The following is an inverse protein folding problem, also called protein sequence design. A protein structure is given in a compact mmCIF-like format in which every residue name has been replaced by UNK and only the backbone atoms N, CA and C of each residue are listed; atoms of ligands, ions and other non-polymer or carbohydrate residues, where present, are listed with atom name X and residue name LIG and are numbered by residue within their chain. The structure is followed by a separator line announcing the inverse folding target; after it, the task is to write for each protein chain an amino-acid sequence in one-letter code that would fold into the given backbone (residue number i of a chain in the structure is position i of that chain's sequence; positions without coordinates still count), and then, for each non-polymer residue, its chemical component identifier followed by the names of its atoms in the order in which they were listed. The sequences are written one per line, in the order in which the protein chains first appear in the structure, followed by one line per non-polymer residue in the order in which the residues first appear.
data_IF_686705530028
#
_entry.id   IF_686705530028
#
_cell.length_a   1.000
_cell.length_b   1.000
_cell.length_c   1.000
_cell.angle_alpha   90.00
_cell.angle_beta   90.00
_cell.angle_gamma   90.00
#
_symmetry.space_group_name_H-M   'P 1'
#
loop_
_entity.id
_entity.type
_entity.pdbx_description
1 polymer ?
#
# COMPACT_ATOMS: atom_id res chain seq x y z
N UNK A 1 -18.01 5.00 -16.55
CA UNK A 1 -17.98 5.72 -15.62
C UNK A 1 -18.98 5.04 -14.43
N UNK A 2 -18.53 3.95 -13.74
CA UNK A 2 -19.39 3.87 -12.85
C UNK A 2 -19.41 4.22 -11.86
N UNK A 3 -20.72 4.87 -10.84
CA UNK A 3 -20.83 6.26 -10.35
C UNK A 3 -21.29 4.53 -9.03
N UNK A 4 -20.02 5.05 -7.72
CA UNK A 4 -19.73 4.56 -6.53
C UNK A 4 -21.31 4.68 -5.65
N UNK A 5 -21.99 5.44 -6.26
CA UNK A 5 -23.14 6.29 -5.24
C UNK A 5 -24.47 5.53 -5.96
N UNK A 6 -24.13 4.81 -6.55
CA UNK A 6 -25.43 4.12 -6.74
C UNK A 6 -25.82 2.61 -6.62
N UNK A 7 -25.31 2.52 -5.24
CA UNK A 7 -24.81 1.14 -4.41
C UNK A 7 -26.07 1.41 -3.05
N UNK A 8 -27.66 1.64 -3.78
CA UNK A 8 -28.54 1.29 -2.71
C UNK A 8 -28.94 -0.45 -2.57
N UNK A 9 -29.16 -0.85 -2.00
CA UNK A 9 -29.94 -2.12 -1.40
C UNK A 9 -30.43 -2.94 -2.73
N UNK A 10 -29.93 -3.83 -3.50
CA UNK A 10 -30.45 -4.81 -4.48
C UNK A 10 -29.68 -6.08 -3.85
N UNK A 11 -30.19 -6.98 -4.44
CA UNK A 11 -29.59 -8.26 -4.40
C UNK A 11 -28.98 -8.68 -3.11
N UNK A 12 -30.14 -8.92 -1.63
CA UNK A 12 -30.12 -9.52 -1.10
C UNK A 12 -31.50 -11.30 -0.82
N UNK A 13 -32.15 -10.48 -1.98
CA UNK A 13 -33.28 -11.48 -1.60
C UNK A 13 -33.80 -12.03 -2.99
N UNK A 14 -33.09 -12.54 -3.66
CA UNK A 14 -33.15 -13.69 -4.60
C UNK A 14 -31.46 -14.61 -4.58
N UNK A 15 -31.62 -15.31 -3.26
CA UNK A 15 -30.66 -17.12 -3.84
C UNK A 15 -31.09 -17.62 -2.64
N UNK A 16 -32.44 -17.92 -2.64
CA UNK A 16 -32.64 -18.92 -1.58
C UNK A 16 -33.72 -20.01 -1.85
N UNK A 17 -33.07 -20.72 -3.29
CA UNK A 17 -34.12 -21.99 -3.39
C UNK A 17 -32.68 -23.04 -3.20
N UNK A 18 -32.75 -23.93 -2.35
CA UNK A 18 -31.90 -25.21 -2.26
C UNK A 18 -30.42 -24.78 -1.25
N UNK A 19 -31.40 -25.47 0.11
CA UNK A 19 -30.71 -25.48 1.26
C UNK A 19 -29.41 -25.98 1.58
N UNK A 20 -28.66 -25.84 0.84
CA UNK A 20 -26.96 -26.33 1.54
C UNK A 20 -26.50 -25.39 2.58
N UNK A 21 -26.01 -25.58 3.62
CA UNK A 21 -25.77 -24.57 4.78
C UNK A 21 -25.02 -23.39 4.51
N UNK A 22 -25.20 -21.78 4.77
CA UNK A 22 -24.57 -21.29 4.17
C UNK A 22 -22.86 -21.51 5.19
N UNK A 23 -21.74 -21.43 3.91
CA UNK A 23 -20.23 -21.15 4.48
C UNK A 23 -20.42 -20.05 5.49
N UNK A 24 -19.83 -20.44 6.75
CA UNK A 24 -19.59 -18.99 7.68
C UNK A 24 -18.20 -19.03 7.95
N UNK A 25 -17.39 -17.99 8.32
CA UNK A 25 -16.58 -18.24 9.41
C UNK A 25 -16.63 -18.45 10.84
N UNK A 26 -16.02 -18.82 11.13
CA UNK A 26 -16.29 -19.95 12.71
C UNK A 26 -15.42 -18.66 13.64
N UNK A 27 -14.99 -17.64 13.35
CA UNK A 27 -14.61 -16.49 13.88
C UNK A 27 -14.44 -15.11 13.91
N UNK A 28 -14.45 -14.40 14.51
CA UNK A 28 -14.51 -12.69 14.40
C UNK A 28 -13.09 -12.50 13.62
N UNK A 29 -13.17 -11.09 12.56
CA UNK A 29 -12.34 -10.67 11.93
C UNK A 29 -11.95 -9.43 12.77
N UNK A 30 -11.00 -8.95 13.30
CA UNK A 30 -10.53 -8.01 13.98
C UNK A 30 -9.51 -7.08 13.05
N UNK A 31 -9.88 -6.03 13.00
CA UNK A 31 -8.60 -5.06 12.65
C UNK A 31 -7.54 -5.32 12.98
N UNK A 32 -5.97 -4.67 12.26
CA UNK A 32 -4.87 -4.99 12.91
C UNK A 32 -4.43 -5.96 13.59
N UNK A 33 -3.80 -5.85 14.54
CA UNK A 33 -2.29 -6.82 14.86
C UNK A 33 -3.69 -7.94 15.57
N UNK A 34 -3.48 -9.33 15.30
CA UNK A 34 -4.24 -10.46 15.78
C UNK A 34 -3.18 -11.54 16.97
N UNK A 35 -3.56 -11.51 18.02
CA UNK A 35 -2.59 -12.86 18.30
C UNK A 35 -2.30 -13.55 18.11
N UNK A 36 -1.64 -14.54 18.80
CA UNK A 36 -1.50 -15.86 18.45
C UNK A 36 -2.25 -17.04 18.02
N UNK A 37 -2.81 -16.65 19.14
CA UNK A 37 -4.83 -17.67 18.78
C UNK A 37 -5.32 -17.37 17.54
N UNK A 38 -5.59 -16.30 17.72
CA UNK A 38 -6.63 -16.09 16.63
C UNK A 38 -5.68 -16.11 15.17
N UNK A 39 -4.56 -16.07 15.11
CA UNK A 39 -3.90 -16.81 13.52
C UNK A 39 -4.42 -17.84 13.93
N UNK A 40 -3.69 -18.59 14.79
CA UNK A 40 -3.75 -20.54 14.74
C UNK A 40 -5.13 -20.78 14.31
N UNK A 41 -6.31 -20.03 14.81
CA UNK A 41 -7.80 -20.38 14.44
C UNK A 41 -8.37 -20.39 12.83
N UNK A 42 -7.74 -18.95 12.21
CA UNK A 42 -7.74 -18.58 10.90
C UNK A 42 -6.98 -19.72 10.40
N UNK A 43 -5.58 -20.36 10.00
CA UNK A 43 -5.35 -21.39 9.73
C UNK A 43 -5.96 -22.58 10.02
N UNK A 44 -6.39 -23.05 11.09
CA UNK A 44 -7.39 -24.18 11.02
C UNK A 44 -8.13 -24.30 9.70
N UNK A 45 -8.95 -22.56 9.97
CA UNK A 45 -10.05 -22.76 9.04
C UNK A 45 -9.80 -22.60 7.67
N UNK A 46 -8.32 -22.23 7.16
CA UNK A 46 -8.22 -22.44 5.50
C UNK A 46 -7.92 -23.76 5.55
N UNK A 47 -7.03 -24.52 6.25
CA UNK A 47 -6.80 -25.73 5.92
C UNK A 47 -7.71 -26.92 6.32
N UNK A 48 -9.18 -26.50 6.84
CA UNK A 48 -10.01 -27.25 7.01
C UNK A 48 -10.76 -28.45 6.09
N UNK A 49 -11.01 -29.39 5.56
CA UNK A 49 -11.66 -30.06 4.53
C UNK A 49 -13.01 -29.16 4.51
N UNK A 50 -13.79 -28.60 5.19
CA UNK A 50 -14.82 -27.99 4.66
C UNK A 50 -14.38 -26.68 3.50
N UNK A 51 -13.13 -25.93 4.08
CA UNK A 51 -12.77 -24.97 3.48
C UNK A 51 -12.62 -24.88 2.40
N UNK A 52 -11.94 -26.40 2.09
CA UNK A 52 -10.96 -26.65 0.96
C UNK A 52 -11.49 -27.34 -0.09
N UNK A 53 -12.76 -28.20 0.42
CA UNK A 53 -14.14 -28.58 -0.41
C UNK A 53 -14.54 -27.43 -0.96
N UNK A 54 -15.13 -26.83 -0.52
CA UNK A 54 -16.03 -25.18 -0.52
C UNK A 54 -15.10 -24.70 -1.54
N UNK A 55 -13.79 -24.09 -1.53
CA UNK A 55 -13.20 -23.26 -2.48
C UNK A 55 -12.91 -24.41 -4.06
N UNK A 56 -12.78 -25.37 -3.96
CA UNK A 56 -12.57 -26.69 -4.54
C UNK A 56 -14.00 -26.24 -5.79
N UNK A 57 -15.11 -26.47 -5.09
CA UNK A 57 -16.13 -26.68 -5.92
C UNK A 57 -16.89 -25.01 -6.29
N UNK A 58 -16.09 -23.97 -6.01
CA UNK A 58 -16.13 -22.45 -7.13
C UNK A 58 -14.39 -22.40 -7.49
N UNK A 59 -13.78 -23.61 -7.92
CA UNK A 59 -13.01 -23.59 -9.13
C UNK A 59 -11.64 -23.36 -8.12
N UNK A 60 -11.15 -23.17 -7.16
CA UNK A 60 -10.26 -23.02 -6.62
C UNK A 60 -9.29 -24.16 -5.96
N UNK A 61 -8.29 -24.40 -5.83
CA UNK A 61 -7.56 -25.26 -5.24
C UNK A 61 -6.39 -24.71 -4.75
N UNK A 62 -7.01 -24.10 -3.32
CA UNK A 62 -6.16 -23.65 -1.79
C UNK A 62 -4.73 -24.16 -2.20
N UNK A 63 -3.71 -23.57 -1.89
CA UNK A 63 -2.08 -23.95 -1.56
C UNK A 63 -2.05 -24.71 0.10
N UNK A 64 -1.36 -25.93 0.10
CA UNK A 64 -1.04 -26.63 1.12
C UNK A 64 -0.09 -25.95 1.93
N UNK A 65 -0.39 -25.98 3.46
CA UNK A 65 0.70 -25.80 4.38
C UNK A 65 1.81 -26.93 3.91
N UNK A 66 3.15 -26.14 4.80
CA UNK A 66 4.10 -26.67 4.89
C UNK A 66 4.38 -27.15 6.12
N UNK A 67 4.46 -28.16 6.69
CA UNK A 67 4.39 -28.43 8.06
C UNK A 67 6.41 -28.69 8.79
N UNK A 68 6.34 -28.06 9.75
CA UNK A 68 7.72 -28.33 10.65
C UNK A 68 8.20 -30.02 10.72
N UNK A 69 9.08 -30.32 10.86
CA UNK A 69 9.90 -31.65 10.85
C UNK A 69 9.39 -32.32 11.94
N UNK A 70 8.65 -31.58 12.93
CA UNK A 70 7.72 -32.30 14.16
C UNK A 70 6.26 -32.51 13.76
N UNK A 71 5.96 -32.03 12.13
CA UNK A 71 4.55 -32.10 12.31
C UNK A 71 3.72 -31.03 12.24
N UNK A 72 4.18 -30.07 13.51
CA UNK A 72 3.46 -28.71 13.49
C UNK A 72 3.14 -27.58 12.34
N UNK A 73 1.72 -26.93 12.36
CA UNK A 73 1.88 -26.44 11.17
C UNK A 73 2.49 -24.76 11.36
N UNK A 74 3.23 -24.46 10.43
CA UNK A 74 4.27 -23.35 9.88
C UNK A 74 2.84 -22.22 9.15
N UNK A 75 3.67 -21.23 8.95
CA UNK A 75 3.02 -19.59 8.41
C UNK A 75 3.02 -19.86 6.65
N UNK A 76 3.96 -21.07 6.44
CA UNK A 76 4.44 -21.37 4.99
C UNK A 76 3.34 -22.39 4.05
N UNK A 77 3.27 -22.00 3.36
CA UNK A 77 2.40 -22.13 2.13
C UNK A 77 2.94 -22.43 0.58
N UNK A 78 2.52 -23.61 0.01
CA UNK A 78 3.39 -24.00 -1.23
C UNK A 78 1.99 -24.52 -2.07
N UNK A 79 2.62 -24.26 -3.85
CA UNK A 79 0.91 -24.59 -4.38
C UNK A 79 0.57 -26.36 -4.57
N UNK A 80 -0.45 -26.30 -4.44
CA UNK A 80 -1.00 -27.81 -4.52
C UNK A 80 -1.20 -29.00 -5.55
N UNK A 81 -1.33 -27.69 -6.47
CA UNK A 81 -1.18 -28.58 -7.67
C UNK A 81 0.24 -28.28 -8.43
N UNK A 82 0.88 -29.23 -9.63
CA UNK A 82 1.95 -28.38 -10.90
C UNK A 82 2.38 -27.26 -11.17
N UNK A 83 3.32 -26.94 -11.11
CA UNK A 83 3.72 -25.57 -12.04
C UNK A 83 4.61 -25.58 -13.13
N UNK A 84 5.04 -24.67 -14.04
CA UNK A 84 5.97 -24.75 -14.73
C UNK A 84 7.07 -24.11 -13.99
N UNK A 85 8.53 -24.32 -14.52
CA UNK A 85 9.69 -23.84 -13.74
C UNK A 85 9.43 -22.22 -13.95
N UNK A 86 9.05 -21.67 -15.33
CA UNK A 86 9.00 -20.40 -15.57
C UNK A 86 7.56 -20.21 -16.28
N UNK A 87 6.74 -19.02 -16.02
CA UNK A 87 5.76 -18.75 -16.62
C UNK A 87 5.83 -17.25 -16.87
N UNK A 88 5.70 -16.52 -18.33
CA UNK A 88 5.30 -15.41 -18.72
C UNK A 88 4.34 -14.65 -18.34
N UNK A 89 4.42 -12.94 -17.75
CA UNK A 89 2.70 -12.96 -17.80
C UNK A 89 1.94 -12.24 -18.39
N UNK A 90 1.18 -12.96 -18.34
CA UNK A 90 -0.22 -12.58 -19.15
C UNK A 90 -1.45 -11.51 -18.17
N UNK A 91 -1.39 -10.74 -18.40
CA UNK A 91 -1.96 -9.42 -17.04
C UNK A 91 -3.62 -9.89 -17.44
N UNK A 92 -3.73 -9.86 -15.47
CA UNK A 92 -3.43 -9.11 -14.73
C UNK A 92 -2.28 -10.23 -14.05
N UNK A 93 -2.07 -11.60 -14.70
CA UNK A 93 -1.56 -12.60 -13.57
C UNK A 93 0.27 -12.56 -13.89
N UNK A 94 0.82 -12.57 -12.89
CA UNK A 94 2.14 -12.20 -13.05
C UNK A 94 2.77 -13.35 -13.53
N UNK A 95 4.38 -12.76 -13.85
CA UNK A 95 5.47 -13.85 -14.16
C UNK A 95 5.57 -14.49 -12.77
N UNK A 96 6.15 -15.77 -12.67
CA UNK A 96 6.84 -16.78 -11.83
C UNK A 96 7.78 -17.36 -12.46
N UNK A 97 8.35 -17.60 -11.34
CA UNK A 97 10.13 -18.63 -11.25
C UNK A 97 9.94 -19.52 -10.00
N UNK A 98 10.38 -21.16 -10.36
CA UNK A 98 10.50 -22.11 -9.45
C UNK A 98 11.83 -22.00 -9.26
N UNK A 99 12.65 -21.35 -9.22
CA UNK A 99 14.20 -21.44 -9.43
C UNK A 99 14.90 -22.04 -7.91
N UNK A 100 15.59 -22.68 -7.53
CA UNK A 100 15.77 -22.94 -6.23
C UNK A 100 17.59 -22.54 -6.47
N UNK A 101 17.68 -21.91 -5.33
CA UNK A 101 19.08 -20.85 -5.74
C UNK A 101 19.96 -21.10 -4.27
N UNK A 102 18.88 -22.25 -3.57
CA UNK A 102 20.13 -22.71 -2.03
C UNK A 102 19.15 -23.59 -1.66
N UNK A 103 19.32 -24.35 -0.44
CA UNK A 103 18.98 -25.64 0.08
C UNK A 103 17.74 -24.53 1.14
N UNK A 104 17.28 -23.55 0.98
CA UNK A 104 16.24 -22.96 2.15
C UNK A 104 15.30 -22.34 0.96
N UNK A 105 16.11 -22.33 -0.15
CA UNK A 105 14.26 -21.70 -1.12
C UNK A 105 13.71 -22.95 -1.56
N UNK A 106 12.35 -22.32 -1.11
CA UNK A 106 10.99 -23.40 -1.60
C UNK A 106 10.11 -22.69 -2.78
N UNK A 107 10.57 -23.69 -3.63
CA UNK A 107 9.71 -22.77 -5.09
C UNK A 107 7.98 -22.73 -4.26
N UNK A 108 7.72 -20.97 -5.26
CA UNK A 108 6.58 -20.84 -5.47
C UNK A 108 5.97 -20.58 -3.84
N UNK A 109 7.23 -20.65 -2.85
CA UNK A 109 6.40 -20.68 -1.54
C UNK A 109 5.88 -19.41 -0.84
N UNK A 110 5.04 -18.92 0.02
CA UNK A 110 4.36 -17.84 0.33
C UNK A 110 4.32 -18.39 1.90
N UNK A 111 3.52 -16.78 2.52
CA UNK A 111 3.46 -16.54 3.80
C UNK A 111 1.99 -16.19 4.45
N UNK A 112 0.99 -16.88 5.30
CA UNK A 112 0.05 -16.36 6.09
C UNK A 112 0.43 -16.32 7.32
N UNK A 113 0.89 -14.85 7.22
CA UNK A 113 1.18 -14.29 8.74
C UNK A 113 -0.19 -13.96 9.51
N UNK A 114 -1.44 -13.26 9.21
CA UNK A 114 -2.42 -13.54 10.06
C UNK A 114 -4.03 -14.15 9.66
N UNK A 115 -3.26 -15.04 9.05
CA UNK A 115 -4.59 -15.73 8.58
C UNK A 115 -5.27 -15.30 7.62
N UNK A 116 -5.36 -13.56 7.29
CA UNK A 116 -6.24 -12.80 6.34
C UNK A 116 -6.52 -13.16 5.12
N UNK A 117 -5.37 -13.65 4.30
CA UNK A 117 -5.26 -14.06 3.16
C UNK A 117 -4.84 -15.36 2.85
N UNK A 118 -5.49 -16.48 1.98
CA UNK A 118 -4.58 -18.02 1.74
C UNK A 118 -4.49 -17.38 0.10
N UNK A 119 -3.65 -18.41 -0.51
CA UNK A 119 -3.06 -18.23 -1.60
C UNK A 119 -3.98 -19.64 -2.54
N UNK A 120 -4.51 -19.69 -3.70
CA UNK A 120 -4.87 -20.96 -4.71
C UNK A 120 -4.41 -20.66 -6.27
N UNK A 121 -4.84 -21.78 -6.71
CA UNK A 121 -4.51 -22.44 -7.69
C UNK A 121 -6.12 -22.07 -8.47
N UNK A 122 -6.25 -21.45 -9.76
CA UNK A 122 -8.08 -21.14 -10.09
C UNK A 122 -7.65 -22.66 -11.40
N UNK A 123 -8.92 -23.35 -11.68
CA UNK A 123 -9.42 -24.32 -13.09
C UNK A 123 -8.09 -24.32 -13.79
N UNK A 124 -7.43 -22.96 -14.41
CA UNK A 124 -6.37 -22.46 -15.18
C UNK A 124 -4.85 -22.89 -15.36
N UNK A 125 -4.70 -23.02 -13.58
CA UNK A 125 -3.57 -23.42 -12.71
C UNK A 125 -3.10 -22.03 -12.62
N UNK A 126 -3.65 -21.10 -12.56
CA UNK A 126 -3.29 -19.68 -12.46
C UNK A 126 -3.46 -19.40 -11.19
N UNK A 127 -2.16 -18.51 -10.47
CA UNK A 127 -2.14 -18.67 -8.97
C UNK A 127 -2.71 -17.27 -8.55
N UNK A 128 -3.45 -17.16 -7.58
CA UNK A 128 -4.35 -16.18 -6.80
C UNK A 128 -4.20 -15.91 -5.17
N UNK A 129 -4.69 -14.85 -5.00
CA UNK A 129 -4.47 -14.68 -3.94
C UNK A 129 -5.73 -14.46 -3.16
N UNK A 130 -6.35 -15.14 -1.93
CA UNK A 130 -7.87 -14.55 -1.68
C UNK A 130 -8.28 -14.09 -0.22
N UNK A 131 -8.54 -12.90 -0.29
CA UNK A 131 -8.62 -12.39 1.22
C UNK A 131 -10.14 -12.56 1.91
N UNK A 132 -10.37 -12.40 3.17
CA UNK A 132 -11.00 -12.16 3.39
C UNK A 132 -11.91 -10.63 3.44
N UNK A 133 -13.01 -10.69 3.54
CA UNK A 133 -13.13 -9.45 3.87
C UNK A 133 -14.76 -9.18 4.53
N UNK A 134 -14.88 -8.48 5.49
CA UNK A 134 -16.41 -8.08 5.57
C UNK A 134 -17.40 -7.16 5.14
N UNK A 135 -18.25 -7.82 5.37
CA UNK A 135 -19.26 -6.69 4.39
C UNK A 135 -19.84 -5.49 4.62
N UNK A 136 -19.86 -4.64 4.24
CA UNK A 136 -20.49 -3.29 4.46
C UNK A 136 -19.00 -2.02 4.69
N UNK A 137 -18.09 -2.95 5.05
CA UNK A 137 -17.06 -1.75 5.30
C UNK A 137 -16.54 -1.35 4.13
N UNK A 138 -15.87 -0.22 3.76
CA UNK A 138 -15.47 0.63 2.83
C UNK A 138 -14.15 -0.16 1.94
N UNK A 139 -13.38 -0.63 2.70
CA UNK A 139 -12.75 -1.68 2.39
C UNK A 139 -13.71 -2.86 0.89
N UNK A 140 -14.16 -3.59 1.41
CA UNK A 140 -15.43 -3.70 0.55
C UNK A 140 -16.08 -3.69 -0.58
N UNK A 141 -16.34 -1.70 0.07
CA UNK A 141 -16.84 -1.41 -1.06
C UNK A 141 -15.73 -0.66 -2.24
N UNK A 142 -14.56 -0.84 -1.91
CA UNK A 142 -13.64 0.01 -2.82
C UNK A 142 -13.14 -1.76 -3.52
N UNK A 143 -13.52 -2.41 -3.06
CA UNK A 143 -12.52 -3.97 -3.75
C UNK A 143 -13.81 -4.25 -5.12
N UNK A 144 -15.32 -4.02 -4.51
CA UNK A 144 -16.71 -4.22 -5.18
C UNK A 144 -16.28 -2.97 -6.44
N UNK A 145 -15.86 -1.52 -6.47
CA UNK A 145 -15.84 -0.65 -7.14
C UNK A 145 -14.61 -1.26 -8.26
N UNK A 146 -13.42 -1.85 -7.38
CA UNK A 146 -12.15 -2.45 -8.59
C UNK A 146 -12.98 -3.83 -9.48
N UNK A 147 -13.10 -4.21 -8.63
CA UNK A 147 -13.89 -5.58 -9.69
C UNK A 147 -14.64 -5.02 -10.83
N UNK A 148 -15.74 -3.82 -10.69
CA UNK A 148 -16.25 -3.26 -12.10
C UNK A 148 -15.90 -2.34 -12.95
N UNK A 149 -14.27 -1.99 -12.79
CA UNK A 149 -13.91 -1.61 -13.58
C UNK A 149 -12.63 -2.35 -14.45
N UNK A 150 -12.85 -1.95 -15.60
CA UNK A 150 -11.58 -2.01 -17.12
C UNK A 150 -10.08 -2.97 -16.33
N UNK A 151 -9.72 -4.07 -16.60
CA UNK A 151 -8.34 -4.08 -16.48
C UNK A 151 -7.29 -3.30 -17.00
N UNK A 152 -7.49 -3.03 -18.69
CA UNK A 152 -6.70 -1.95 -18.89
C UNK A 152 -6.80 -0.50 -17.57
N UNK A 153 -7.56 -0.12 -17.08
CA UNK A 153 -7.78 1.10 -16.77
C UNK A 153 -6.84 0.94 -15.17
N UNK A 154 -7.22 -0.64 -14.78
CA UNK A 154 -6.89 -0.18 -13.24
C UNK A 154 -5.08 -1.08 -13.23
N UNK A 155 -4.57 -1.35 -14.61
CA UNK A 155 -3.10 -1.22 -15.40
C UNK A 155 -2.39 -0.26 -15.49
N UNK A 156 -3.33 0.26 -16.22
CA UNK A 156 -2.78 1.85 -16.38
C UNK A 156 -2.78 2.87 -15.20
N UNK A 157 -3.72 2.25 -14.29
CA UNK A 157 -3.01 3.18 -13.16
C UNK A 157 -3.03 2.35 -11.44
N UNK A 158 -1.98 1.26 -12.03
CA UNK A 158 -1.22 0.94 -10.97
C UNK A 158 -1.94 0.26 -9.95
N UNK A 159 -3.27 0.08 -9.97
CA UNK A 159 -4.09 -0.62 -8.85
C UNK A 159 -3.70 -2.33 -9.25
N UNK A 160 -3.95 -2.96 -8.20
CA UNK A 160 -4.54 -4.56 -8.13
C UNK A 160 -5.53 -4.54 -8.44
N UNK A 161 -5.82 -5.60 -9.73
CA UNK A 161 -7.23 -6.03 -9.25
C UNK A 161 -8.16 -6.68 -9.33
N UNK A 162 -9.26 -6.82 -8.79
CA UNK A 162 -9.89 -7.77 -8.33
C UNK A 162 -10.71 -8.62 -9.17
N UNK A 163 -10.47 -10.47 -9.42
CA UNK A 163 -10.94 -10.91 -10.30
C UNK A 163 -12.37 -11.63 -9.59
N UNK A 164 -12.50 -11.88 -8.75
CA UNK A 164 -13.70 -11.81 -8.17
C UNK A 164 -14.48 -11.57 -6.63
N UNK A 165 -15.72 -11.64 -6.61
CA UNK A 165 -16.39 -11.79 -5.28
C UNK A 165 -16.82 -12.47 -4.60
N UNK A 166 -16.63 -13.87 -3.89
CA UNK A 166 -17.17 -14.75 -3.96
C UNK A 166 -18.28 -14.60 -1.82
N UNK A 167 -19.88 -14.61 -2.24
CA UNK A 167 -20.59 -14.01 -1.05
C UNK A 167 -20.49 -15.06 0.44
N UNK A 168 -19.93 -14.96 1.20
CA UNK A 168 -20.53 -15.78 2.44
C UNK A 168 -21.14 -14.66 3.58
N UNK A 169 -21.85 -15.74 4.64
CA UNK A 169 -22.72 -14.83 5.51
C UNK A 169 -22.18 -13.95 6.20
N UNK A 170 -22.11 -12.31 5.90
CA UNK A 170 -21.57 -11.30 6.32
C UNK A 170 -19.95 -11.22 5.87
N UNK A 171 -19.36 -11.86 4.84
CA UNK A 171 -18.17 -11.69 4.43
C UNK A 171 -18.36 -12.61 3.03
N UNK A 172 -17.20 -11.73 2.24
CA UNK A 172 -16.33 -11.86 1.15
C UNK A 172 -15.13 -12.41 0.92
N UNK A 173 -14.92 -13.48 0.02
CA UNK A 173 -13.38 -13.90 -0.69
C UNK A 173 -13.37 -12.83 -1.61
N UNK A 174 -12.35 -12.11 -1.48
CA UNK A 174 -12.14 -11.05 -2.53
C UNK A 174 -10.67 -11.57 -3.22
N UNK A 175 -10.91 -12.47 -4.53
CA UNK A 175 -9.68 -13.02 -5.60
C UNK A 175 -9.34 -12.35 -6.64
N UNK A 176 -7.69 -12.36 -6.19
CA UNK A 176 -7.00 -11.21 -6.67
C UNK A 176 -5.65 -12.21 -7.50
N UNK A 177 -5.00 -11.57 -8.33
CA UNK A 177 -4.02 -12.28 -8.89
C UNK A 177 -2.94 -12.42 -7.96
N UNK A 178 -1.99 -13.31 -7.90
CA UNK A 178 -1.11 -13.43 -7.04
C UNK A 178 -0.17 -12.42 -7.63
N UNK A 179 0.42 -11.84 -7.06
CA UNK A 179 1.54 -10.92 -7.00
C UNK A 179 2.99 -11.27 -5.74
N UNK A 180 4.13 -10.63 -6.65
CA UNK A 180 5.23 -10.79 -5.58
C UNK A 180 5.04 -9.57 -4.57
N UNK A 181 5.96 -9.57 -3.65
CA UNK A 181 5.69 -8.59 -2.24
C UNK A 181 7.36 -7.96 -2.35
N UNK A 182 7.64 -7.07 -1.59
CA UNK A 182 9.15 -6.78 -1.09
C UNK A 182 9.83 -6.28 -2.77
N UNK A 183 9.36 -4.99 -3.05
CA UNK A 183 9.27 -4.75 -4.39
C UNK A 183 10.48 -4.24 -4.85
N UNK A 184 11.35 -3.89 -3.61
CA UNK A 184 12.27 -3.24 -3.87
C UNK A 184 13.58 -4.20 -3.71
N UNK A 185 13.60 -5.64 -3.35
CA UNK A 185 14.37 -6.68 -3.49
C UNK A 185 14.11 -7.78 -4.90
N UNK A 186 14.98 -8.01 -5.29
CA UNK A 186 17.06 -7.69 -5.06
C UNK A 186 16.76 -6.54 -5.16
N UNK A 187 17.83 -5.85 -4.23
CA UNK A 187 18.18 -4.23 -4.44
C UNK A 187 18.03 -3.79 -6.24
N UNK A 188 17.86 -2.43 -5.86
CA UNK A 188 17.47 -1.52 -7.19
C UNK A 188 19.01 -0.95 -7.85
N UNK A 189 19.08 -1.15 -9.07
CA UNK A 189 20.72 -1.14 -9.67
C UNK A 189 20.49 0.05 -10.57
N UNK A 190 19.61 0.65 -11.08
CA UNK A 190 19.40 1.18 -12.01
C UNK A 190 18.21 2.50 -11.57
N UNK A 191 18.84 3.64 -12.11
CA UNK A 191 17.61 4.93 -11.80
C UNK A 191 16.25 4.76 -12.13
N UNK A 192 16.17 4.22 -13.45
CA UNK A 192 14.91 3.65 -13.96
C UNK A 192 14.17 2.84 -13.33
N UNK A 193 14.75 2.13 -12.70
CA UNK A 193 14.14 1.25 -11.57
C UNK A 193 13.27 1.63 -10.11
N UNK A 194 13.95 2.70 -10.12
CA UNK A 194 13.47 3.41 -8.35
C UNK A 194 12.47 4.54 -9.11
N UNK A 195 12.53 5.20 -10.38
CA UNK A 195 11.22 6.02 -11.39
C UNK A 195 10.51 5.05 -11.23
N UNK A 196 10.48 4.24 -11.71
CA UNK A 196 9.30 2.99 -12.15
C UNK A 196 8.13 3.34 -11.17
N UNK A 197 9.15 2.56 -9.87
CA UNK A 197 8.39 2.66 -8.76
C UNK A 197 7.73 3.77 -8.16
N UNK A 198 8.42 4.80 -7.83
CA UNK A 198 7.89 5.98 -7.73
C UNK A 198 6.40 6.53 -8.70
N UNK A 199 6.49 6.43 -9.87
CA UNK A 199 5.56 6.78 -11.02
C UNK A 199 4.53 5.57 -10.93
N UNK A 200 5.26 4.51 -10.78
CA UNK A 200 3.70 3.45 -10.54
C UNK A 200 2.63 3.84 -8.79
N UNK A 201 3.13 4.02 -8.03
CA UNK A 201 3.14 4.30 -6.60
C UNK A 201 2.10 6.46 -6.77
N UNK A 202 3.10 7.01 -7.56
CA UNK A 202 1.82 8.38 -8.01
C UNK A 202 0.55 7.87 -8.83
N UNK A 203 0.91 7.61 -9.53
CA UNK A 203 -0.52 7.08 -10.60
C UNK A 203 -1.43 6.29 -10.13
N UNK A 204 -1.18 5.40 -8.67
CA UNK A 204 -2.34 4.58 -8.17
C UNK A 204 -2.75 5.59 -7.10
N UNK A 205 -1.66 6.21 -6.65
CA UNK A 205 -2.42 7.07 -5.43
C UNK A 205 -3.20 8.21 -6.34
N UNK A 206 -2.62 8.81 -7.22
CA UNK A 206 -3.67 10.17 -7.51
C UNK A 206 -4.60 9.42 -8.75
N UNK A 207 -4.76 8.33 -8.65
CA UNK A 207 -6.34 7.37 -8.82
C UNK A 207 -7.11 6.88 -7.98
N UNK A 208 -6.60 6.72 -6.57
CA UNK A 208 -7.53 6.33 -5.90
C UNK A 208 -8.07 7.87 -5.61
N UNK A 209 -7.38 8.59 -5.15
CA UNK A 209 -7.98 10.25 -4.82
C UNK A 209 -9.11 10.90 -5.93
N UNK A 210 -8.31 10.31 -6.73
CA UNK A 210 -9.87 10.80 -8.41
C UNK A 210 -11.60 10.28 -7.86
N UNK A 211 -11.15 9.08 -7.43
CA UNK A 211 -12.07 8.49 -7.10
C UNK A 211 -12.82 8.72 -5.44
N UNK A 212 -12.29 9.68 -5.06
CA UNK A 212 -12.59 10.15 -3.57
C UNK A 212 -12.43 8.66 -2.63
N UNK A 213 -11.39 7.93 -2.81
CA UNK A 213 -10.41 7.18 -1.68
C UNK A 213 -9.58 7.53 -1.25
N UNK A 214 -9.59 7.67 -0.02
CA UNK A 214 -8.39 7.64 0.79
C UNK A 214 -7.67 6.63 1.21
N UNK A 215 -6.30 5.94 0.99
CA UNK A 215 -5.74 4.44 1.14
C UNK A 215 -5.67 4.48 2.59
N UNK A 216 -5.56 5.20 3.42
CA UNK A 216 -5.03 5.21 4.81
C UNK A 216 -3.95 4.31 5.64
N UNK A 217 -2.97 3.94 4.92
CA UNK A 217 -2.03 3.06 5.08
C UNK A 217 -1.23 2.89 3.78
N UNK A 218 -0.71 3.91 3.34
CA UNK A 218 0.41 3.91 1.91
C UNK A 218 1.84 3.52 2.66
N UNK A 219 2.12 2.59 2.45
CA UNK A 219 3.76 2.10 2.19
C UNK A 219 4.13 0.97 1.67
N UNK A 220 5.31 0.76 1.19
CA UNK A 220 5.78 -0.06 0.04
C UNK A 220 5.39 -1.64 0.53
N UNK A 221 5.29 -1.81 1.70
CA UNK A 221 4.51 -3.30 1.82
C UNK A 221 3.07 -3.45 1.18
N UNK A 222 2.34 -2.12 0.99
CA UNK A 222 0.72 -2.54 0.48
C UNK A 222 1.03 -2.31 -1.22
N UNK A 223 2.49 -2.47 -1.80
CA UNK A 223 2.38 -2.31 -3.49
C UNK A 223 3.06 -4.00 -3.70
N UNK A 224 2.67 -4.29 -4.39
CA UNK A 224 2.87 -6.09 -5.00
C UNK A 224 3.83 -5.32 -6.28
N UNK A 225 4.63 -6.55 -7.09
CA UNK A 225 5.23 -6.23 -8.35
C UNK A 225 4.32 -7.79 -9.16
N UNK A 226 4.17 -7.65 -10.34
CA UNK A 226 3.80 -8.43 -10.93
C UNK A 226 4.85 -10.11 -11.23
N UNK A 227 5.82 -10.31 -10.41
CA UNK A 227 6.68 -11.19 -10.37
C UNK A 227 6.56 -11.83 -9.07
N UNK A 228 6.51 -12.94 -8.99
CA UNK A 228 6.64 -13.72 -8.08
C UNK A 228 7.55 -15.48 -7.51
N UNK A 229 7.90 -15.34 -6.77
CA UNK A 229 9.07 -16.62 -6.85
C UNK A 229 8.83 -17.58 -5.34
N UNK A 230 9.89 -17.61 -4.03
CA UNK A 230 9.79 -17.79 -3.22
C UNK A 230 9.69 -16.48 -2.37
N UNK A 231 8.61 -16.24 -1.49
CA UNK A 231 8.32 -15.36 -0.75
C UNK A 231 9.43 -15.01 0.40
N UNK A 232 9.57 -16.37 0.79
CA UNK A 232 10.71 -16.29 2.19
C UNK A 232 12.34 -15.59 1.87
N UNK A 233 12.52 -15.42 0.47
CA UNK A 233 13.74 -15.22 0.12
C UNK A 233 13.77 -14.35 -0.89
N UNK A 234 13.21 -12.61 -0.39
CA UNK A 234 12.86 -11.75 -1.91
C UNK A 234 14.05 -11.73 -2.39
N UNK A 235 15.54 -11.53 -2.11
CA UNK A 235 16.83 -11.35 -1.98
C UNK A 235 17.46 -12.42 -2.96
N UNK A 236 17.28 -13.75 -2.69
CA UNK A 236 17.66 -15.16 -3.44
C UNK A 236 16.69 -14.93 -4.90
N UNK A 237 17.20 -13.81 -5.52
CA UNK A 237 16.28 -13.88 -6.84
C UNK A 237 16.73 -13.59 -8.36
N UNK A 238 17.15 -14.48 -8.98
CA UNK A 238 17.43 -14.10 -10.27
C UNK A 238 17.11 -13.56 -11.32
N UNK A 239 15.34 -13.79 -11.25
CA UNK A 239 14.84 -13.77 -12.92
C UNK A 239 13.78 -12.06 -12.29
N UNK A 240 13.52 -11.68 -11.55
CA UNK A 240 13.21 -9.91 -11.17
C UNK A 240 14.08 -9.52 -11.68
N UNK A 241 15.55 -8.81 -11.26
CA UNK A 241 16.62 -7.96 -12.05
C UNK A 241 16.68 -8.11 -13.08
N UNK A 242 16.26 -9.14 -13.79
CA UNK A 242 16.18 -9.26 -15.58
C UNK A 242 14.89 -8.94 -16.02
N UNK A 243 14.15 -9.28 -15.66
CA UNK A 243 12.41 -8.40 -15.88
C UNK A 243 12.97 -7.55 -15.67
N UNK A 244 13.24 -6.46 -14.44
CA UNK A 244 13.48 -5.24 -14.42
C UNK A 244 14.49 -4.26 -15.54
N UNK A 245 15.74 -5.16 -15.85
CA UNK A 245 15.97 -5.00 -17.20
C UNK A 245 15.94 -4.77 -18.63
N UNK A 246 14.42 -5.16 -18.42
CA UNK A 246 14.01 -4.92 -19.45
C UNK A 246 12.53 -4.54 -19.92
N UNK A 247 12.68 -3.33 -18.68
CA UNK A 247 11.06 -3.13 -17.79
C UNK A 247 10.06 -3.41 -17.89
N UNK A 248 10.13 -5.55 -18.07
CA UNK A 248 8.71 -6.02 -17.64
C UNK A 248 7.71 -5.64 -16.94
N UNK A 249 8.17 -5.27 -15.82
CA UNK A 249 7.43 -5.32 -14.68
C UNK A 249 6.80 -4.51 -14.34
N UNK A 250 5.36 -4.58 -13.77
CA UNK A 250 4.31 -3.65 -12.81
C UNK A 250 4.40 -3.52 -11.53
N UNK A 251 3.96 -2.23 -11.15
CA UNK A 251 4.03 -2.45 -9.71
C UNK A 251 2.27 -2.03 -9.33
N UNK A 252 1.51 -2.76 -8.27
CA UNK A 252 -0.02 -2.36 -8.18
C UNK A 252 -0.12 -1.74 -6.24
N UNK A 253 -0.84 -0.87 -6.29
CA UNK A 253 -0.94 -1.03 -4.56
C UNK A 253 -2.39 -1.49 -4.69
N UNK A 254 -2.22 -2.12 -3.33
CA UNK A 254 -3.15 -3.58 -2.73
C UNK A 254 -3.72 -2.85 -1.39
N UNK A 255 -4.44 -3.51 -0.70
CA UNK A 255 -5.03 -3.47 1.17
C UNK A 255 -5.59 -2.42 1.42
N UNK A 256 -6.52 -2.19 1.36
CA UNK A 256 -7.43 -1.27 1.51
C UNK A 256 -8.17 -1.78 3.17
N UNK A 257 -7.57 -2.46 3.73
CA UNK A 257 -8.04 -2.38 5.38
C UNK A 257 -7.89 -1.27 6.00
N UNK A 258 -7.60 -0.15 5.93
CA UNK A 258 -7.76 1.10 6.75
C UNK A 258 -8.03 2.16 5.40
N UNK A 259 -8.61 1.69 4.51
CA UNK A 259 -9.50 2.97 3.05
C UNK A 259 -10.20 3.62 3.66
N UNK A 260 -10.79 4.49 3.04
CA UNK A 260 -12.36 5.39 3.74
C UNK A 260 -12.82 5.60 1.99
N UNK A 261 -13.62 5.30 1.83
CA UNK A 261 -14.55 6.21 0.88
C UNK A 261 -15.60 7.40 1.48
N UNK A 262 -15.15 8.20 0.60
CA UNK A 262 -15.42 9.95 1.39
C UNK A 262 -16.94 9.51 0.77
N UNK A 263 -17.90 9.85 1.99
CA UNK A 263 -19.63 10.17 2.03
C UNK A 263 -20.10 10.83 0.84
N UNK A 264 -20.85 10.85 0.25
CA UNK A 264 -21.75 11.50 -0.75
C UNK A 264 -21.72 12.75 -0.33
N UNK A 265 -21.78 13.75 -1.42
CA UNK A 265 -21.85 15.41 -1.09
C UNK A 265 -20.69 15.98 -0.24
N UNK A 266 -19.29 15.24 0.50
CA UNK A 266 -18.65 15.74 1.18
C UNK A 266 -17.05 16.33 0.10
N UNK A 267 -16.85 17.37 0.27
CA UNK A 267 -15.78 17.52 -0.64
C UNK A 267 -14.14 17.21 -0.01
N UNK A 268 -13.40 16.27 -0.42
CA UNK A 268 -11.65 16.10 0.00
C UNK A 268 -10.88 16.80 0.57
N UNK A 269 -11.39 18.06 -0.01
CA UNK A 269 -10.40 18.89 0.41
C UNK A 269 -10.72 19.60 1.92
N UNK A 270 -11.72 19.60 2.39
CA UNK A 270 -12.18 20.48 3.47
C UNK A 270 -12.67 18.92 4.30
N UNK A 271 -12.59 17.54 3.92
CA UNK A 271 -12.98 16.78 4.87
C UNK A 271 -12.04 16.36 5.93
N UNK A 272 -12.38 16.25 7.17
CA UNK A 272 -11.88 15.53 8.33
C UNK A 272 -11.80 15.12 9.27
N UNK A 273 -11.02 14.05 9.80
CA UNK A 273 -11.24 12.86 10.69
C UNK A 273 -10.28 13.09 12.28
N UNK A 274 -10.88 12.87 12.86
CA UNK A 274 -10.58 12.67 14.57
C UNK A 274 -9.20 12.66 14.63
N UNK A 275 -8.15 12.99 15.38
CA UNK A 275 -6.94 13.16 15.11
C UNK A 275 -6.50 11.16 15.38
N UNK A 276 -6.96 10.89 16.42
CA UNK A 276 -6.94 9.86 16.93
C UNK A 276 -7.19 8.79 15.97
N UNK A 277 -8.03 8.38 14.59
CA UNK A 277 -7.50 7.80 13.59
C UNK A 277 -6.34 7.82 12.60
N UNK A 278 -5.34 9.16 12.93
CA UNK A 278 -3.96 8.97 12.70
C UNK A 278 -3.06 8.68 13.67
N UNK A 279 -3.21 7.86 14.47
CA UNK A 279 -2.79 7.01 15.66
C UNK A 279 -2.39 5.71 15.22
N UNK A 280 -1.26 5.04 15.48
CA UNK A 280 -0.93 3.87 15.30
C UNK A 280 0.60 3.86 14.45
N UNK A 281 0.83 2.48 13.47
CA UNK A 281 2.29 2.31 12.98
C UNK A 281 2.10 3.14 11.23
N UNK A 282 0.71 3.17 10.92
CA UNK A 282 0.41 3.65 9.56
C UNK A 282 0.61 5.29 9.41
N UNK A 283 0.55 6.37 10.81
CA UNK A 283 0.96 8.11 10.39
C UNK A 283 2.53 7.73 10.91
N UNK A 284 3.41 7.85 9.60
CA UNK A 284 4.81 8.22 9.40
C UNK A 284 5.18 9.48 9.39
N UNK A 285 3.64 10.66 9.13
CA UNK A 285 3.97 11.83 9.32
C UNK A 285 3.87 12.53 10.46
N UNK A 286 4.67 14.01 10.76
CA UNK A 286 4.30 14.05 12.02
C UNK A 286 3.66 15.64 11.48
N UNK A 287 1.91 15.59 11.27
CA UNK A 287 1.57 16.23 10.76
C UNK A 287 0.46 16.71 12.10
N UNK A 288 0.11 15.44 12.87
CA UNK A 288 -0.67 15.39 14.08
C UNK A 288 0.21 15.39 15.21
N UNK A 289 1.43 15.71 15.55
CA UNK A 289 2.58 15.23 16.29
C UNK A 289 2.40 16.62 17.24
N UNK A 290 1.77 17.50 17.10
CA UNK A 290 1.64 18.68 17.47
C UNK A 290 0.62 18.86 18.22
N UNK A 291 -0.55 18.01 18.39
CA UNK A 291 -2.07 18.14 19.32
C UNK A 291 -2.61 18.77 18.28
N UNK A 292 -2.77 18.43 16.95
CA UNK A 292 -4.25 18.32 15.97
C UNK A 292 -5.05 17.74 16.55
N UNK A 293 -6.23 18.30 16.39
CA UNK A 293 -7.39 17.38 16.84
C UNK A 293 -8.24 16.91 15.64
N UNK A 294 -7.70 17.31 14.48
CA UNK A 294 -8.12 16.33 13.29
C UNK A 294 -6.98 16.57 12.25
N UNK A 295 -7.65 15.89 10.89
CA UNK A 295 -6.66 15.93 10.19
C UNK A 295 -7.40 15.68 8.92
N UNK A 296 -6.84 15.95 7.55
CA UNK A 296 -7.37 15.67 6.17
C UNK A 296 -6.45 14.34 5.99
N UNK A 297 -7.31 13.16 5.56
CA UNK A 297 -6.82 11.82 5.33
C UNK A 297 -6.11 11.83 3.52
N UNK A 298 -7.14 12.45 2.68
CA UNK A 298 -5.91 12.52 1.77
C UNK A 298 -4.90 13.28 1.66
N UNK A 299 -4.53 14.64 2.30
CA UNK A 299 -3.39 15.14 2.43
C UNK A 299 -2.15 13.98 3.29
N UNK A 300 -2.67 13.19 4.32
CA UNK A 300 -2.20 12.43 5.35
C UNK A 300 -1.70 11.39 3.93
N UNK A 301 -2.12 10.99 2.97
CA UNK A 301 -1.93 9.57 1.99
C UNK A 301 -0.59 10.33 1.23
N UNK A 302 -0.69 11.55 0.80
CA UNK A 302 0.16 12.37 0.06
C UNK A 302 1.53 12.20 0.76
N UNK A 303 1.55 12.56 1.97
CA UNK A 303 2.28 12.68 3.14
C UNK A 303 3.33 11.46 3.81
N UNK A 304 2.57 10.10 3.56
CA UNK A 304 2.66 9.11 3.97
C UNK A 304 3.58 8.66 2.84
N UNK A 305 3.27 9.05 1.59
CA UNK A 305 3.91 8.53 0.45
C UNK A 305 4.89 9.04 0.15
N UNK A 306 5.43 10.59 0.65
CA UNK A 306 6.18 11.02 0.45
C UNK A 306 7.54 10.89 2.08
N UNK A 307 6.98 10.46 2.95
CA UNK A 307 7.89 10.15 3.62
C UNK A 307 8.20 8.47 3.37
N UNK A 308 7.68 7.39 2.79
CA UNK A 308 8.32 6.01 2.30
C UNK A 308 8.93 6.78 0.94
N UNK A 309 8.82 7.30 0.35
CA UNK A 309 10.52 7.90 -0.61
C UNK A 309 10.82 8.45 -0.53
N UNK A 310 11.01 9.47 0.96
CA UNK A 310 12.27 9.85 1.65
C UNK A 310 13.01 8.67 2.40
N UNK A 311 12.61 7.83 3.17
CA UNK A 311 13.18 6.49 3.67
C UNK A 311 13.76 5.69 2.49
N UNK A 312 13.15 5.60 1.68
CA UNK A 312 14.04 4.84 0.36
C UNK A 312 14.61 5.69 -0.57
N UNK A 313 14.22 6.79 -1.07
CA UNK A 313 15.16 7.22 -1.90
C UNK A 313 15.54 8.61 -1.82
N UNK A 314 15.70 9.40 -0.71
CA UNK A 314 16.19 10.88 -0.23
C UNK A 314 17.92 10.88 -0.56
N UNK A 315 18.79 10.10 -0.30
CA UNK A 315 20.28 9.80 -0.65
C UNK A 315 20.63 9.96 -2.28
N UNK A 316 19.11 9.87 -2.91
CA UNK A 316 19.36 10.03 -4.68
C UNK A 316 19.15 11.20 -4.99
N UNK A 317 18.74 12.45 -4.04
CA UNK A 317 18.91 13.91 -4.40
C UNK A 317 20.00 14.49 -5.35
N UNK A 318 21.00 13.62 -5.17
CA UNK A 318 22.35 14.10 -5.82
C UNK A 318 22.57 13.54 -7.11
N UNK A 319 22.30 12.43 -7.39
CA UNK A 319 22.06 11.58 -8.70
C UNK A 319 20.61 11.63 -9.43
N UNK A 320 19.43 12.26 -8.55
CA UNK A 320 18.16 12.88 -9.42
C UNK A 320 17.78 13.96 -9.04
N UNK A 321 18.13 15.39 -9.22
CA UNK A 321 17.65 16.60 -8.69
C UNK A 321 16.48 16.95 -8.41
N UNK A 322 15.23 16.86 -9.08
CA UNK A 322 14.50 16.74 -8.91
C UNK A 322 13.48 16.05 -8.15
N UNK A 323 13.68 15.28 -7.43
CA UNK A 323 13.48 14.37 -6.00
C UNK A 323 13.49 15.19 -5.26
N UNK A 324 14.62 16.41 -4.92
CA UNK A 324 14.34 16.90 -3.59
C UNK A 324 13.15 18.01 -4.08
N UNK A 325 12.87 18.47 -4.67
CA UNK A 325 11.54 19.50 -4.63
C UNK A 325 10.34 18.65 -4.83
N UNK A 326 9.91 17.89 -5.08
CA UNK A 326 8.95 16.46 -5.15
C UNK A 326 9.08 15.70 -3.44
N UNK A 327 10.03 15.56 -2.96
CA UNK A 327 9.95 14.75 -1.76
C UNK A 327 9.45 16.06 -0.65
N UNK A 328 10.19 17.57 -0.72
CA UNK A 328 9.58 18.54 -0.11
C UNK A 328 8.44 18.64 -0.02
N UNK A 329 7.93 18.43 -1.33
CA UNK A 329 6.42 19.28 -1.14
C UNK A 329 5.50 18.03 -0.96
N UNK A 330 5.81 16.64 -0.89
CA UNK A 330 4.97 15.63 -0.36
C UNK A 330 5.15 16.03 1.24
N UNK A 331 6.34 16.01 1.54
CA UNK A 331 6.58 16.15 3.12
C UNK A 331 6.38 17.14 3.91
N UNK A 332 5.72 18.24 3.55
CA UNK A 332 5.99 19.51 3.79
C UNK A 332 5.52 19.56 5.07
N UNK A 333 5.62 20.16 6.04
CA UNK A 333 4.54 20.77 6.78
C UNK A 333 3.58 21.80 7.13
N UNK A 334 3.80 22.59 5.71
CA UNK A 334 3.07 23.79 5.72
C UNK A 334 1.64 22.82 4.94
N UNK A 335 0.51 22.07 5.47
CA UNK A 335 -0.20 21.40 5.16
C UNK A 335 -0.89 21.75 3.88
N UNK A 336 -1.46 22.90 3.58
CA UNK A 336 -2.18 23.74 2.58
C UNK A 336 -1.12 23.89 1.20
N UNK A 337 0.75 23.56 1.46
CA UNK A 337 1.64 23.88 0.44
C UNK A 337 1.79 22.79 0.11
N UNK A 338 1.37 21.46 0.91
CA UNK A 338 1.60 19.63 0.54
C UNK A 338 0.70 20.10 -1.30
N UNK A 339 1.50 18.75 -2.21
CA UNK A 339 1.01 18.79 -3.20
C UNK A 339 -0.49 17.51 -3.36
N UNK A 340 -1.68 17.79 -3.63
CA UNK A 340 -1.99 16.89 -3.83
C UNK A 340 -1.67 15.53 -4.58
N UNK A 341 -2.24 13.98 -4.70
CA UNK A 341 -1.80 12.98 -5.53
C UNK A 341 -1.43 12.99 -7.28
N UNK A 342 -2.67 14.15 -7.40
CA UNK A 342 -2.45 14.69 -8.50
C UNK A 342 -0.94 15.45 -9.14
N UNK A 343 -1.17 16.25 -8.31
CA UNK A 343 -0.24 17.77 -8.35
C UNK A 343 1.28 16.93 -8.59
N UNK A 344 1.40 15.84 -7.37
CA UNK A 344 3.00 15.19 -7.28
C UNK A 344 2.76 14.08 -8.78
N UNK A 345 1.96 14.01 -9.15
CA UNK A 345 2.44 13.15 -10.40
C UNK A 345 2.41 13.58 -11.61
N UNK A 346 1.95 14.79 -11.72
CA UNK A 346 1.84 15.48 -12.79
C UNK A 346 3.49 16.57 -12.93
N UNK A 347 4.09 16.92 -11.66
CA UNK A 347 5.23 17.59 -11.43
C UNK A 347 6.21 16.24 -11.87
N UNK A 348 6.00 14.97 -11.42
CA UNK A 348 6.84 13.71 -11.77
C UNK A 348 7.12 13.77 -13.42
N UNK A 349 5.43 13.73 -14.04
CA UNK A 349 5.67 13.42 -15.12
C UNK A 349 6.42 14.35 -16.06
N UNK A 350 6.82 15.67 -15.36
CA UNK A 350 7.18 16.77 -16.14
C UNK A 350 8.64 16.62 -15.74
N UNK A 351 9.01 16.59 -15.02
CA UNK A 351 10.72 16.21 -14.61
C UNK A 351 11.15 14.97 -15.00
N UNK A 352 10.45 13.68 -15.36
CA UNK A 352 11.00 12.52 -15.89
C UNK A 352 10.90 13.00 -17.21
N UNK A 353 9.79 13.11 -17.98
CA UNK A 353 10.06 13.64 -19.61
C UNK A 353 11.61 13.92 -19.79
N UNK A 354 12.42 14.84 -19.07
CA UNK A 354 12.94 15.53 -19.35
C UNK A 354 14.69 14.67 -18.92
N UNK A 355 14.77 13.35 -18.18
CA UNK A 355 15.90 13.04 -18.18
C UNK A 355 16.00 12.23 -19.61
N UNK A 356 17.19 12.01 -19.89
CA UNK A 356 18.30 11.36 -20.70
C UNK A 356 17.88 10.07 -20.42
N UNK A 357 18.37 9.22 -21.31
CA UNK A 357 18.91 7.51 -21.16
C UNK A 357 19.63 7.45 -20.38
N UNK A 358 21.16 8.08 -20.49
CA UNK A 358 21.95 8.15 -19.53
C UNK A 358 21.72 7.93 -18.01
N UNK A 359 20.97 8.87 -17.75
CA UNK A 359 20.99 9.33 -16.35
C UNK A 359 20.21 8.46 -16.13
N UNK A 360 19.09 7.92 -16.43
CA UNK A 360 18.11 6.98 -16.36
C UNK A 360 18.95 5.46 -15.97
N UNK A 361 20.32 5.34 -16.63
CA UNK A 361 21.46 3.94 -16.71
C UNK A 361 22.29 4.23 -15.86
N UNK A 362 22.15 5.39 -15.33
CA UNK A 362 22.83 5.89 -13.91
C UNK A 362 22.67 4.47 -12.69
N UNK A 363 23.78 3.89 -12.12
CA UNK A 363 23.95 3.03 -11.18
C UNK A 363 23.28 3.55 -9.94
N UNK A 364 22.29 2.94 -8.98
CA UNK A 364 21.94 3.76 -7.78
C UNK A 364 22.80 3.53 -6.70
N UNK A 365 23.12 4.60 -6.31
CA UNK A 365 24.77 5.05 -4.77
C UNK A 365 23.76 4.39 -3.73
N UNK A 366 24.71 3.14 -3.24
CA UNK A 366 24.27 2.36 -2.04
C UNK A 366 24.15 3.72 -0.79
N UNK A 367 23.31 3.28 0.00
CA UNK A 367 22.73 4.07 0.89
C UNK A 367 23.81 4.39 2.19
N UNK A 368 24.46 5.40 2.51
CA UNK A 368 25.56 5.53 3.90
C UNK A 368 25.04 5.51 5.23
N UNK A 369 25.57 5.56 6.46
CA UNK A 369 24.62 5.76 7.53
C UNK A 369 23.99 6.80 7.58
N UNK A 370 24.96 7.97 7.44
CA UNK A 370 24.03 9.34 7.05
C UNK A 370 22.39 9.16 6.29
N UNK A 371 22.22 8.49 5.40
CA UNK A 371 21.21 8.49 4.88
C UNK A 371 19.61 7.67 5.47
N UNK A 372 19.88 6.90 6.33
CA UNK A 372 19.23 6.43 7.36
C UNK A 372 18.59 7.53 8.45
N UNK A 373 19.13 8.76 8.13
CA UNK A 373 18.13 10.04 8.73
C UNK A 373 16.61 10.39 8.74
N UNK A 374 15.92 10.79 9.97
CA UNK A 374 14.72 10.98 9.48
C UNK A 374 14.46 11.77 8.48
N UNK A 375 13.62 11.83 7.70
CA UNK A 375 13.04 12.55 6.55
C UNK A 375 13.26 14.24 6.67
N UNK A 376 12.81 14.55 7.93
CA UNK A 376 12.67 15.71 8.89
C UNK A 376 13.62 16.15 8.95
N UNK A 377 15.30 15.77 8.99
CA UNK A 377 16.35 16.31 9.45
C UNK A 377 17.56 16.16 8.08
N UNK A 378 17.14 15.22 6.96
CA UNK A 378 17.69 14.89 6.34
C UNK A 378 17.68 15.87 4.99
N UNK A 379 19.28 16.82 4.41
CA UNK A 379 19.17 17.73 4.07
C UNK A 379 19.41 17.55 2.29
N UNK A 380 17.94 17.67 1.79
CA UNK A 380 18.10 16.80 0.56
C UNK A 380 18.86 17.74 -0.43
N UNK A 381 18.98 18.77 -0.18
CA UNK A 381 19.72 19.98 -1.24
C UNK A 381 20.83 19.97 -1.32
N UNK A 382 21.71 18.97 0.28
CA UNK A 382 23.02 19.64 0.25
C UNK A 382 23.86 19.14 -1.19
N UNK A 383 23.50 17.89 -1.60
CA UNK A 383 24.11 17.02 -3.12
C UNK A 383 23.08 17.65 -4.32
N UNK A 384 22.11 18.84 -4.32
CA UNK A 384 21.69 19.24 -5.63
C UNK A 384 22.61 20.23 -6.17
N UNK A 385 22.54 20.39 -7.47
CA UNK A 385 23.46 21.37 -8.50
C UNK A 385 22.88 22.51 -7.95
N UNK A 386 23.85 23.74 -7.70
CA UNK A 386 23.24 24.63 -7.02
C UNK A 386 21.94 25.67 -7.87
N UNK A 387 22.44 25.85 -9.15
CA UNK A 387 21.27 26.47 -10.69
C UNK A 387 19.91 25.87 -10.49
N UNK A 388 20.15 24.31 -10.22
CA UNK A 388 18.68 23.84 -10.09
C UNK A 388 17.84 23.86 -8.56
N UNK A 389 18.81 24.44 -7.65
CA UNK A 389 18.12 24.63 -6.32
C UNK A 389 18.03 25.78 -5.94
N UNK A 390 18.45 27.11 -7.06
CA UNK A 390 17.91 28.32 -7.24
C UNK A 390 16.70 28.47 -7.65
N UNK A 391 16.27 27.76 -8.97
CA UNK A 391 15.00 27.80 -9.82
C UNK A 391 13.83 26.61 -8.93
N UNK A 392 14.04 26.02 -8.10
CA UNK A 392 13.53 25.52 -7.11
C UNK A 392 13.27 25.64 -5.67
N UNK A 393 13.91 26.57 -5.38
CA UNK A 393 13.96 27.14 -3.93
C UNK A 393 12.74 27.33 -3.48
N UNK A 394 11.89 27.72 -3.86
CA UNK A 394 10.53 27.87 -3.45
C UNK A 394 9.78 26.66 -3.23
N UNK A 395 10.23 25.41 -3.61
CA UNK A 395 9.81 24.11 -3.12
C UNK A 395 9.98 23.52 -1.71
N UNK A 396 11.67 24.14 -1.48
CA UNK A 396 12.12 24.16 -0.20
C UNK A 396 11.69 23.68 1.51
N UNK A 397 11.45 22.83 2.11
CA UNK A 397 10.71 22.49 3.19
C UNK A 397 11.49 23.43 4.29
N UNK A 398 10.54 24.68 5.14
CA UNK A 398 11.49 25.30 5.84
C UNK A 398 12.02 24.75 6.82
N UNK A 399 12.90 25.42 7.99
CA UNK A 399 13.60 24.60 8.95
C UNK A 399 12.75 24.83 10.04
N UNK A 400 12.30 23.76 10.82
CA UNK A 400 11.78 23.64 11.78
C UNK A 400 11.68 24.60 13.13
N UNK A 401 10.58 25.47 13.17
CA UNK A 401 10.53 26.29 14.14
C UNK A 401 11.01 25.79 15.14
N UNK A 402 11.66 26.54 16.10
CA UNK A 402 11.99 25.81 18.31
C UNK A 402 10.60 25.73 18.94
N UNK A 403 9.75 26.42 18.27
CA UNK A 403 8.44 26.34 18.90
C UNK A 403 7.29 25.24 18.68
N UNK A 404 7.58 24.58 17.42
CA UNK A 404 7.10 23.75 16.81
C UNK A 404 7.78 22.00 17.51
N UNK A 405 9.33 22.33 16.97
CA UNK A 405 9.92 21.53 18.38
C UNK A 405 9.49 20.85 19.66
N UNK A 406 9.46 22.30 20.18
CA UNK A 406 8.98 22.55 21.73
C UNK A 406 7.52 21.59 21.70
N UNK A 407 6.70 22.06 20.99
CA UNK A 407 5.23 21.38 21.01
C UNK A 407 5.39 19.43 21.23
N UNK A 408 6.15 19.43 19.93
CA UNK A 408 6.55 18.17 19.54
C UNK A 408 6.88 17.13 21.00
N UNK A 409 8.03 18.10 21.69
CA UNK A 409 8.45 17.15 23.03
C UNK A 409 7.49 17.17 24.11
N UNK A 410 5.83 18.18 24.21
CA UNK A 410 5.75 18.27 25.16
C UNK A 410 4.36 16.95 24.56
N UNK A 411 3.98 17.33 23.59
CA UNK A 411 2.78 16.08 23.22
C UNK A 411 3.51 14.81 22.85
N UNK A 412 5.23 14.28 23.30
CA UNK A 412 5.34 13.19 23.43
C UNK A 412 5.26 12.11 24.65
N UNK A 413 4.13 12.76 25.52
CA UNK A 413 3.67 12.44 26.87
C UNK A 413 1.58 12.68 25.79
N UNK A 414 1.37 10.97 25.82
CA UNK A 414 -0.08 10.59 25.04
C UNK A 414 -1.21 11.69 25.87
N UNK A 415 -1.24 12.01 27.64
CA UNK A 415 -1.96 12.74 27.91
C UNK A 415 -2.08 14.07 27.92
N UNK A 416 -0.69 14.67 27.69
CA UNK A 416 -0.24 16.11 27.10
C UNK A 416 -0.94 16.46 25.77
N UNK A 417 -0.58 15.06 24.51
CA UNK A 417 -1.06 15.53 23.36
C UNK A 417 -2.87 15.77 23.49
N UNK A 418 -3.75 15.00 24.11
CA UNK A 418 -4.76 14.97 24.76
C UNK A 418 -5.31 16.11 25.05
N UNK A 419 -4.51 16.54 26.17
CA UNK A 419 -4.83 18.18 26.74
C UNK A 419 -4.79 19.45 25.88
N UNK A 420 -3.46 19.45 24.76
CA UNK A 420 -2.72 20.15 23.63
C UNK A 420 -4.19 19.95 22.25
N UNK A 421 -4.82 18.82 22.29
CA UNK A 421 -5.62 18.94 21.12
C UNK A 421 -6.85 19.09 21.81
N UNK A 422 -7.80 18.89 22.98
CA UNK A 422 -8.51 19.31 23.34
C UNK A 422 -8.35 20.96 23.43
N UNK A 423 -7.24 21.51 24.02
CA UNK A 423 -7.21 23.28 23.96
C UNK A 423 -7.40 24.07 22.53
N UNK A 424 -7.04 23.14 21.34
CA UNK A 424 -7.20 23.32 20.56
C UNK A 424 -8.62 23.58 20.06
N UNK A 425 -9.31 22.58 20.01
CA UNK A 425 -10.38 22.22 19.33
C UNK A 425 -11.13 23.19 20.11
N UNK A 426 -11.07 24.08 21.40
CA UNK A 426 -11.53 24.55 22.31
C UNK A 426 -11.95 26.17 21.22
N UNK A 427 -10.44 26.40 21.25
CA UNK A 427 -10.41 27.62 20.58
C UNK A 427 -11.18 27.63 19.33
N UNK A 428 -10.83 26.92 18.62
CA UNK A 428 -11.84 26.82 17.44
C UNK A 428 -13.10 26.53 17.58
N UNK A 429 -13.62 25.71 18.47
CA UNK A 429 -15.19 26.52 18.83
C UNK A 429 -15.66 28.00 18.95
N UNK A 430 -14.41 28.06 19.72
CA UNK A 430 -14.96 29.71 20.10
C UNK A 430 -14.58 30.55 18.92
N UNK A 431 -14.42 30.31 18.00
CA UNK A 431 -14.06 31.40 16.93
C UNK A 431 -12.99 32.17 17.21
N UNK A 432 -12.20 31.60 18.01
CA UNK A 432 -11.16 32.43 18.95
C UNK A 432 -9.55 32.25 18.16
N UNK A 433 -9.64 31.08 16.97
CA UNK A 433 -8.84 31.07 15.97
C UNK A 433 -9.06 32.22 14.94
N UNK A 434 -8.99 33.46 15.00
CA UNK A 434 -8.55 34.54 14.33
C UNK A 434 -7.11 34.41 13.89
N UNK A 435 -6.62 34.02 12.53
CA UNK A 435 -5.04 34.10 11.90
C UNK A 435 -4.43 34.14 12.95
N UNK A 436 -3.99 32.76 12.90
CA UNK A 436 -3.26 31.57 13.02
C UNK A 436 -2.26 31.68 11.90
N UNK A 437 -1.43 32.39 11.46
CA UNK A 437 -0.57 31.84 10.26
C UNK A 437 -0.32 30.22 10.31
N UNK A 438 0.29 29.83 9.03
CA UNK A 438 -0.24 28.33 8.65
C UNK A 438 1.48 28.31 9.49
N UNK A 439 1.88 27.40 10.26
CA UNK A 439 2.85 27.42 10.90
C UNK A 439 3.54 25.94 10.61
#
# INVERSE_FOLDING_TARGET
MGDLNSITNYDSEKLTEGLTKPFRLPFALTKGDVDRAQMEERRKFWDSSETVEWFKSHGYTLYRRVLNEVGDYTSRTVPSLPCSDVETAHHPYAYYDSEIINDFTTPLASFEFAGKVAFAQDSRHRHVAIKIVQDGTDEYRILRFLSEQPLDVLEANCILPVLELLPIEGFWFAVMPRWGSAITYPPLTKIYEVLDIIHSLLKGLSFLHGHNISHGDVKLDNVLVNHFADASRPEDNNVRPKLRAKRLLSYGIFDFDYSLVLPPGMDPETFRLPYQRSWGTFNTTMDTAQGEFDFNPFVLDVGALGVEFCTEFQHLCGQVPFLAPLLDKMTTRILGNRFTASEALDYFNKMYAQLTDAELQQPVREKESEDFAPYYLYDRWASVPPDFAQNWAHFKEPPIPWTTRALRRICQREWRFHVVAYVRWLFFRLGLSGTCAPT
#
